data_IF_724590850175
#
_entry.id   IF_724590850175
#
_cell.length_a   1.000
_cell.length_b   1.000
_cell.length_c   1.000
_cell.angle_alpha   90.00
_cell.angle_beta   90.00
_cell.angle_gamma   90.00
#
_symmetry.space_group_name_H-M   'P 1'
#
loop_
_entity.id
_entity.type
_entity.pdbx_description
1 polymer ?
#
# COMPACT_ATOMS: atom_id res chain seq x y z
N UNK A 1 -23.96 -8.61 21.37
CA UNK A 1 -22.37 -8.15 20.58
C UNK A 1 -21.64 -8.90 20.15
N UNK A 2 -21.72 -9.10 18.75
CA UNK A 2 -21.17 -10.34 18.07
C UNK A 2 -19.58 -9.70 17.52
N UNK A 3 -18.96 -10.30 18.01
CA UNK A 3 -17.10 -9.67 17.51
C UNK A 3 -17.44 -10.28 16.10
N UNK A 4 -17.10 -9.78 15.04
CA UNK A 4 -16.38 -9.99 14.20
C UNK A 4 -15.48 -10.16 14.01
N UNK A 5 -14.95 -11.72 14.15
CA UNK A 5 -13.57 -12.05 13.99
C UNK A 5 -12.95 -11.75 12.53
N UNK A 6 -12.28 -10.69 12.60
CA UNK A 6 -11.52 -10.66 11.65
C UNK A 6 -10.58 -11.71 10.83
N UNK A 7 -10.92 -11.79 10.12
CA UNK A 7 -10.01 -13.10 9.21
C UNK A 7 -8.97 -12.39 8.78
N UNK A 8 -8.00 -12.46 9.83
CA UNK A 8 -6.39 -12.63 9.02
C UNK A 8 -5.69 -13.00 8.35
N UNK A 9 -6.62 -13.35 7.03
CA UNK A 9 -5.96 -13.99 6.17
C UNK A 9 -5.54 -13.23 5.30
N UNK A 10 -4.20 -13.58 4.62
CA UNK A 10 -3.42 -12.69 3.35
C UNK A 10 -3.71 -13.24 2.23
N UNK A 11 -4.28 -12.35 1.20
CA UNK A 11 -4.22 -11.98 -0.17
C UNK A 11 -3.05 -11.89 -0.70
N UNK A 12 -2.68 -13.30 -1.33
CA UNK A 12 -1.82 -13.63 -2.05
C UNK A 12 -2.02 -13.26 -4.13
N UNK A 13 -1.45 -12.51 -4.66
CA UNK A 13 -1.25 -11.97 -5.58
C UNK A 13 -0.29 -12.72 -6.53
N UNK A 14 0.67 -13.38 -6.30
CA UNK A 14 1.45 -14.30 -7.26
C UNK A 14 1.60 -15.78 -6.12
N UNK A 15 1.10 -17.20 -7.33
CA UNK A 15 1.89 -18.31 -6.80
C UNK A 15 2.63 -17.93 -5.78
N UNK A 16 2.51 -18.89 -4.51
CA UNK A 16 3.75 -19.08 -3.51
C UNK A 16 4.94 -19.97 -4.36
N UNK A 17 6.01 -19.31 -3.89
CA UNK A 17 7.52 -20.11 -3.86
C UNK A 17 7.25 -21.07 -2.48
N UNK A 18 8.23 -21.97 -2.43
CA UNK A 18 8.37 -22.44 -1.61
C UNK A 18 9.76 -22.34 -1.38
N UNK A 19 10.26 -22.28 0.47
CA UNK A 19 11.78 -21.88 0.66
C UNK A 19 11.49 -21.33 1.95
N UNK A 20 12.82 -20.93 2.84
CA UNK A 20 13.18 -20.52 3.94
C UNK A 20 12.71 -19.08 4.20
N UNK A 21 12.11 -18.42 2.75
CA UNK A 21 12.42 -16.67 3.10
C UNK A 21 10.41 -17.03 3.10
N UNK A 22 10.08 -17.42 2.58
CA UNK A 22 8.40 -18.04 2.61
C UNK A 22 7.98 -18.36 3.84
N UNK A 23 8.74 -19.39 4.37
CA UNK A 23 8.75 -19.30 5.82
C UNK A 23 8.30 -18.30 6.97
N UNK A 24 9.86 -17.47 6.71
CA UNK A 24 9.74 -16.50 7.25
C UNK A 24 8.48 -15.39 7.36
N UNK A 25 8.40 -14.89 5.74
CA UNK A 25 7.18 -14.31 5.09
C UNK A 25 5.87 -14.61 6.08
N UNK A 26 5.62 -15.95 6.74
CA UNK A 26 4.11 -16.29 7.18
C UNK A 26 4.41 -15.87 8.57
N UNK A 27 5.61 -16.38 9.16
CA UNK A 27 5.93 -15.60 10.52
C UNK A 27 5.34 -14.28 10.63
N UNK A 28 6.25 -13.58 9.66
CA UNK A 28 6.13 -11.98 10.32
C UNK A 28 4.53 -11.55 9.32
N UNK A 29 4.17 -12.21 8.57
CA UNK A 29 2.40 -12.28 8.15
C UNK A 29 1.34 -12.71 9.55
N UNK A 30 1.76 -13.15 9.73
CA UNK A 30 0.90 -13.66 11.46
C UNK A 30 0.83 -12.45 12.36
N UNK A 31 2.27 -12.22 12.55
CA UNK A 31 2.50 -11.31 13.85
C UNK A 31 2.14 -10.06 13.12
N UNK A 32 1.28 -9.41 12.42
CA UNK A 32 1.10 -8.20 11.78
C UNK A 32 -0.06 -7.28 12.27
N UNK A 33 -1.14 -7.95 13.52
CA UNK A 33 -1.98 -7.55 14.02
C UNK A 33 -1.38 -7.01 15.82
N UNK A 34 -0.05 -7.80 15.63
CA UNK A 34 0.34 -7.35 17.03
C UNK A 34 1.65 -6.53 16.98
N UNK A 35 2.88 -6.34 16.03
CA UNK A 35 3.21 -5.40 15.42
C UNK A 35 3.40 -3.92 14.97
N UNK A 36 2.04 -4.03 14.78
CA UNK A 36 1.40 -2.45 14.58
C UNK A 36 0.38 -1.75 14.90
N UNK A 37 0.05 -2.52 16.11
CA UNK A 37 -1.29 -2.64 16.99
C UNK A 37 -2.49 -1.36 16.55
N UNK A 38 -3.25 -2.65 15.42
CA UNK A 38 -4.31 -1.90 14.35
C UNK A 38 -5.83 -1.78 15.01
N UNK A 39 -6.21 -1.30 15.67
CA UNK A 39 -7.94 -1.00 16.24
C UNK A 39 -8.96 -0.08 15.16
N UNK A 40 -8.50 -0.48 13.07
CA UNK A 40 -9.03 -0.15 12.18
C UNK A 40 -8.85 -1.22 11.36
N UNK A 41 -9.58 -1.14 10.40
CA UNK A 41 -9.75 -1.63 9.35
C UNK A 41 -8.44 -2.02 8.49
N UNK A 42 -8.21 -2.97 8.66
CA UNK A 42 -6.59 -3.71 7.98
C UNK A 42 -6.63 -4.67 6.86
N UNK A 43 -6.15 -4.98 5.54
CA UNK A 43 -5.93 -5.77 4.75
C UNK A 43 -4.54 -6.14 4.75
N UNK A 44 -3.77 -7.24 4.38
CA UNK A 44 -2.13 -7.63 4.43
C UNK A 44 -2.26 -8.39 2.77
N UNK A 45 -2.04 -7.98 2.34
CA UNK A 45 -1.34 -8.90 0.87
C UNK A 45 0.22 -8.87 0.91
N UNK A 46 0.36 -10.40 0.09
CA UNK A 46 1.82 -10.77 -0.22
C UNK A 46 1.98 -10.78 -1.79
N UNK A 47 3.14 -10.44 -1.87
CA UNK A 47 3.89 -10.03 -3.92
C UNK A 47 2.88 -9.53 -4.78
N UNK A 48 2.25 -8.37 -3.89
CA UNK A 48 1.48 -7.63 -4.69
C UNK A 48 2.11 -6.50 -5.98
N UNK A 49 1.58 -6.91 -7.37
CA UNK A 49 2.75 -6.11 -8.15
C UNK A 49 1.88 -4.73 -8.20
N UNK A 50 2.58 -3.65 -8.22
CA UNK A 50 3.12 -2.15 -8.33
C UNK A 50 3.54 -1.71 -9.21
N UNK A 51 3.67 -0.98 -10.19
CA UNK A 51 4.78 -0.59 -10.75
C UNK A 51 5.98 -0.42 -10.41
N UNK A 52 6.15 0.13 -9.21
CA UNK A 52 7.50 0.19 -8.32
C UNK A 52 7.89 -0.75 -7.80
N UNK A 53 7.43 -2.31 -8.01
CA UNK A 53 8.11 -3.37 -7.33
C UNK A 53 7.05 -4.37 -6.82
N UNK A 54 7.78 -5.04 -6.82
CA UNK A 54 6.38 -6.16 -5.97
C UNK A 54 7.38 -6.67 -4.32
N UNK A 55 6.49 -5.62 -3.18
CA UNK A 55 7.31 -6.24 -1.84
C UNK A 55 6.24 -7.43 -1.73
N UNK A 56 6.91 -7.92 -0.56
CA UNK A 56 7.09 -9.36 0.03
C UNK A 56 5.88 -9.37 0.66
N UNK A 57 5.35 -8.38 1.61
CA UNK A 57 4.22 -7.88 2.16
C UNK A 57 3.71 -6.21 2.10
N UNK A 58 2.30 -6.23 1.87
CA UNK A 58 1.93 -5.16 2.71
C UNK A 58 0.58 -4.68 3.09
N UNK A 59 0.59 -4.04 4.13
CA UNK A 59 -0.39 -4.31 5.35
C UNK A 59 -0.99 -2.33 5.03
N UNK A 60 -2.33 -2.35 4.94
CA UNK A 60 -2.97 -1.68 4.44
C UNK A 60 -4.02 -1.29 5.43
N UNK A 61 -4.03 0.22 6.53
CA UNK A 61 -5.48 0.99 6.65
C UNK A 61 -6.02 1.15 5.79
N UNK A 62 -7.85 1.23 5.72
CA UNK A 62 -8.48 1.70 4.69
C UNK A 62 -9.48 2.34 5.37
N UNK A 63 -10.36 3.12 4.62
CA UNK A 63 -11.67 3.58 5.18
C UNK A 63 -12.57 2.62 4.36
N UNK A 64 -13.78 2.08 4.43
CA UNK A 64 -14.91 1.28 4.32
C UNK A 64 -15.08 1.65 2.46
N UNK A 65 -15.26 3.07 2.40
CA UNK A 65 -15.60 3.94 0.93
C UNK A 65 -14.52 3.07 0.26
N UNK A 66 -13.23 2.74 0.21
CA UNK A 66 -12.48 1.95 -0.38
C UNK A 66 -13.21 1.42 -1.58
N UNK A 67 -14.05 0.63 -1.33
CA UNK A 67 -15.00 -0.91 -1.57
C UNK A 67 -16.19 -0.12 -3.27
N UNK A 68 -16.40 1.15 -3.25
CA UNK A 68 -17.01 2.16 -4.36
C UNK A 68 -15.78 1.77 -5.26
N UNK A 69 -14.82 1.28 -5.19
CA UNK A 69 -13.52 1.20 -6.39
C UNK A 69 -13.94 -0.16 -6.93
N UNK A 70 -14.21 -1.22 -6.73
CA UNK A 70 -13.86 -2.19 -7.97
C UNK A 70 -14.22 -2.67 -8.82
N UNK A 71 -14.31 -1.39 -10.09
CA UNK A 71 -14.62 -0.97 -11.03
C UNK A 71 -13.28 -0.23 -11.63
N UNK A 72 -12.35 0.68 -10.90
CA UNK A 72 -11.35 1.04 -11.10
C UNK A 72 -9.83 0.70 -11.50
N UNK A 73 -9.92 0.90 -12.88
CA UNK A 73 -8.74 0.90 -13.55
C UNK A 73 -7.30 1.57 -13.45
N UNK A 74 -6.61 1.64 -13.91
CA UNK A 74 -4.96 2.62 -13.79
C UNK A 74 -5.44 3.75 -14.45
N UNK A 75 -6.32 3.96 -15.52
CA UNK A 75 -6.46 5.27 -15.85
C UNK A 75 -7.14 5.74 -14.77
N UNK A 76 -8.37 5.29 -14.20
CA UNK A 76 -9.23 6.13 -12.98
C UNK A 76 -8.15 6.59 -11.71
N UNK A 77 -7.03 5.36 -11.51
CA UNK A 77 -6.15 5.65 -10.65
C UNK A 77 -5.04 6.78 -10.93
N UNK A 78 -5.43 7.35 -12.27
CA UNK A 78 -4.20 8.41 -12.49
C UNK A 78 -5.15 9.74 -12.51
N UNK A 79 -6.42 9.61 -12.90
CA UNK A 79 -7.26 10.78 -12.24
C UNK A 79 -7.39 10.66 -11.24
N UNK A 80 -7.38 10.33 -10.24
CA UNK A 80 -7.69 10.22 -8.89
C UNK A 80 -6.25 11.03 -8.55
N UNK A 81 -5.28 10.66 -8.99
CA UNK A 81 -4.24 10.77 -8.74
C UNK A 81 -3.53 12.85 -8.98
N UNK A 82 -3.82 12.69 -10.04
CA UNK A 82 -3.79 13.98 -10.83
C UNK A 82 -4.62 14.98 -10.20
N UNK A 83 -5.98 14.66 -10.21
CA UNK A 83 -7.15 15.48 -9.41
C UNK A 83 -6.11 15.92 -7.45
N UNK A 84 -5.80 14.85 -7.07
CA UNK A 84 -5.19 15.13 -5.72
C UNK A 84 -4.16 16.25 -6.42
N UNK A 85 -3.37 15.90 -6.98
CA UNK A 85 -2.12 16.97 -7.29
C UNK A 85 -2.58 18.41 -7.50
N UNK A 86 -3.29 18.60 -8.52
CA UNK A 86 -3.90 19.96 -8.73
C UNK A 86 -5.25 20.63 -8.21
N UNK A 87 -5.86 19.28 -7.02
CA UNK A 87 -7.20 20.11 -6.19
C UNK A 87 -8.05 19.81 -6.85
N UNK A 88 -8.60 20.82 -8.36
CA UNK A 88 -9.22 20.79 -9.42
C UNK A 88 -8.88 21.04 -10.96
N UNK A 89 -9.87 20.43 -11.77
CA UNK A 89 -9.67 20.39 -13.42
C UNK A 89 -10.69 20.40 -13.80
N UNK A 90 -10.79 20.87 -15.38
CA UNK A 90 -12.05 20.78 -15.88
C UNK A 90 -11.93 19.55 -16.89
N UNK A 91 -13.34 18.72 -17.58
CA UNK A 91 -13.00 17.49 -18.46
C UNK A 91 -11.83 17.63 -19.30
N UNK A 92 -12.02 18.54 -20.19
CA UNK A 92 -11.40 18.79 -21.42
C UNK A 92 -9.25 18.86 -20.70
N UNK A 93 -9.12 19.15 -20.01
CA UNK A 93 -7.57 19.64 -18.94
C UNK A 93 -7.25 18.07 -18.80
N UNK A 94 -8.46 17.24 -18.03
CA UNK A 94 -8.17 15.72 -17.30
C UNK A 94 -8.13 15.26 -18.64
N UNK A 95 -8.60 15.08 -19.90
CA UNK A 95 -8.83 14.64 -20.84
C UNK A 95 -7.56 14.81 -21.40
N UNK A 96 -7.12 15.71 -21.63
CA UNK A 96 -5.41 16.11 -22.21
C UNK A 96 -4.30 15.62 -21.65
N UNK A 97 -4.57 15.42 -20.01
CA UNK A 97 -3.41 15.27 -19.25
C UNK A 97 -3.21 13.42 -19.18
N UNK A 98 -4.44 12.76 -19.29
CA UNK A 98 -4.60 11.47 -19.08
C UNK A 98 -4.48 11.14 -20.72
N UNK A 99 -4.67 11.63 -21.49
CA UNK A 99 -4.06 11.16 -23.17
C UNK A 99 -5.37 10.45 -23.44
N UNK A 100 -6.77 10.82 -23.48
CA UNK A 100 -8.20 10.25 -23.32
C UNK A 100 -8.96 10.85 -24.14
N UNK A 101 -9.96 10.24 -24.73
CA UNK A 101 -10.91 11.01 -25.27
C UNK A 101 -12.05 11.93 -24.31
N UNK A 102 -12.51 13.22 -24.54
CA UNK A 102 -13.81 13.80 -23.51
C UNK A 102 -14.95 12.73 -23.59
N UNK A 103 -15.33 12.15 -24.84
CA UNK A 103 -16.20 11.08 -24.72
C UNK A 103 -16.12 9.91 -22.93
N UNK A 104 -14.89 9.26 -23.63
CA UNK A 104 -14.06 8.49 -22.72
C UNK A 104 -13.98 8.97 -21.13
N UNK A 105 -13.53 10.08 -21.19
CA UNK A 105 -13.04 10.88 -19.93
C UNK A 105 -14.68 10.84 -19.19
N UNK A 106 -15.46 11.70 -19.50
CA UNK A 106 -16.94 11.43 -19.03
C UNK A 106 -17.14 10.35 -18.55
N UNK A 107 -17.36 8.98 -18.79
CA UNK A 107 -17.68 8.41 -18.66
C UNK A 107 -17.20 7.61 -17.11
N UNK A 108 -15.88 7.76 -17.65
CA UNK A 108 -14.47 7.78 -16.02
C UNK A 108 -14.98 8.24 -15.18
N UNK A 109 -15.55 9.66 -15.33
CA UNK A 109 -15.74 11.20 -14.18
C UNK A 109 -16.95 10.52 -13.90
N UNK A 110 -18.40 10.07 -14.35
CA UNK A 110 -19.10 9.78 -13.82
C UNK A 110 -19.12 8.35 -13.04
N UNK A 111 -18.54 7.22 -13.17
CA UNK A 111 -18.45 6.40 -12.51
C UNK A 111 -17.68 6.71 -11.31
N UNK A 112 -16.16 7.76 -10.94
CA UNK A 112 -16.09 8.24 -10.56
C UNK A 112 -16.30 8.36 -9.11
N UNK A 113 -17.81 9.87 -9.74
CA UNK A 113 -18.36 10.35 -9.22
C UNK A 113 -19.50 9.55 -8.04
N UNK A 114 -20.10 8.33 -9.21
CA UNK A 114 -20.90 7.70 -8.50
C UNK A 114 -20.66 6.83 -7.24
N UNK A 115 -19.31 6.65 -6.87
CA UNK A 115 -18.35 6.41 -6.33
C UNK A 115 -18.45 7.07 -5.04
N UNK A 116 -18.39 8.47 -4.87
CA UNK A 116 -18.11 9.42 -4.07
C UNK A 116 -16.62 9.11 -4.34
N UNK A 117 -16.17 8.81 -5.52
CA UNK A 117 -14.37 9.60 -5.37
C UNK A 117 -14.19 10.94 -5.61
N UNK A 118 -15.15 11.32 -6.54
CA UNK A 118 -14.72 12.65 -6.84
C UNK A 118 -16.01 13.60 -6.43
N UNK A 119 -16.04 15.26 -6.91
CA UNK A 119 -16.97 16.06 -6.88
C UNK A 119 -17.01 16.84 -8.10
N UNK A 120 -17.96 17.57 -8.36
CA UNK A 120 -18.26 18.08 -9.51
C UNK A 120 -18.65 19.68 -9.03
N UNK A 121 -18.26 20.85 -9.39
CA UNK A 121 -18.68 22.22 -8.99
C UNK A 121 -18.17 23.62 -10.23
N UNK A 122 -19.34 23.90 -11.03
CA UNK A 122 -18.94 24.46 -11.93
C UNK A 122 -18.30 24.10 -12.75
N UNK A 123 -18.61 22.64 -13.56
CA UNK A 123 -17.94 22.55 -14.58
C UNK A 123 -16.47 21.81 -14.29
N UNK A 124 -16.33 22.04 -12.84
CA UNK A 124 -14.87 21.40 -12.31
C UNK A 124 -15.04 19.91 -11.70
N UNK A 125 -13.93 19.04 -11.85
CA UNK A 125 -13.48 18.33 -10.77
C UNK A 125 -12.82 17.87 -9.41
N UNK A 126 -13.28 17.54 -8.74
CA UNK A 126 -11.68 17.63 -7.66
C UNK A 126 -11.92 16.28 -6.70
N UNK A 127 -10.96 15.98 -5.91
CA UNK A 127 -10.97 14.70 -5.18
C UNK A 127 -12.10 15.16 -3.97
N UNK A 128 -12.80 14.07 -3.71
CA UNK A 128 -13.68 14.42 -2.54
C UNK A 128 -12.67 13.89 -1.07
N UNK A 129 -13.00 15.03 -0.21
CA UNK A 129 -12.27 15.13 0.95
C UNK A 129 -11.99 13.79 1.70
N UNK A 130 -12.12 12.93 1.79
CA UNK A 130 -12.09 11.33 1.93
C UNK A 130 -10.63 10.70 1.48
N UNK A 131 -11.16 10.82 -0.02
CA UNK A 131 -10.69 10.40 -0.92
C UNK A 131 -9.07 10.64 -0.46
N UNK A 132 -8.57 11.89 -0.26
CA UNK A 132 -7.20 12.06 0.22
C UNK A 132 -6.67 11.43 1.22
N UNK A 133 -7.37 10.36 1.69
CA UNK A 133 -6.74 9.57 2.99
C UNK A 133 -7.86 8.32 3.08
N UNK A 134 -7.80 7.97 2.02
CA UNK A 134 -8.91 6.71 1.78
C UNK A 134 -8.05 5.36 2.30
N UNK A 135 -6.79 5.20 2.07
CA UNK A 135 -5.63 4.56 2.86
C UNK A 135 -4.71 5.36 4.01
N UNK A 136 -5.45 5.41 4.87
CA UNK A 136 -4.47 6.70 5.71
C UNK A 136 -3.21 5.95 6.22
N UNK A 137 -2.66 4.68 6.11
CA UNK A 137 -1.45 3.72 6.41
C UNK A 137 -1.30 3.02 5.19
N UNK A 138 0.11 3.02 4.80
CA UNK A 138 0.57 2.26 4.21
C UNK A 138 2.33 1.20 4.67
N UNK A 139 1.88 0.18 5.28
CA UNK A 139 3.26 -0.86 5.20
C UNK A 139 3.50 -1.59 4.20
N UNK A 140 4.79 -1.87 4.20
CA UNK A 140 5.83 -2.51 3.42
C UNK A 140 7.11 -2.78 3.90
N UNK A 141 6.99 -5.16 3.63
CA UNK A 141 7.91 -5.51 4.34
C UNK A 141 8.75 -5.68 3.22
N UNK A 142 10.05 -6.09 2.95
CA UNK A 142 10.20 -7.20 2.18
C UNK A 142 11.35 -7.98 3.17
N UNK A 143 11.55 -9.62 3.27
CA UNK A 143 11.63 -10.73 3.80
C UNK A 143 13.17 -11.36 3.36
N UNK A 144 14.10 -10.97 3.98
CA UNK A 144 15.34 -11.43 3.46
C UNK A 144 16.19 -12.52 4.76
N UNK A 145 16.33 -13.82 4.20
CA UNK A 145 17.25 -14.15 5.50
C UNK A 145 18.70 -13.93 4.69
N UNK A 146 19.42 -13.90 4.05
CA UNK A 146 20.36 -13.56 3.54
C UNK A 146 20.38 -11.69 2.31
N UNK A 147 21.10 -11.21 2.14
CA UNK A 147 21.75 -10.16 1.34
C UNK A 147 20.54 -8.66 1.90
N UNK A 148 20.57 -8.43 3.34
CA UNK A 148 19.99 -8.02 3.68
C UNK A 148 19.90 -6.02 3.05
N UNK A 149 21.59 -6.14 2.71
CA UNK A 149 22.14 -4.87 1.35
C UNK A 149 20.37 -4.41 0.52
N UNK A 150 20.01 -5.56 -0.17
CA UNK A 150 19.29 -6.07 -1.75
C UNK A 150 18.01 -5.40 -0.97
N UNK A 151 17.74 -6.22 0.31
CA UNK A 151 15.90 -5.85 1.07
C UNK A 151 16.33 -4.56 1.50
N UNK A 152 16.95 -3.64 1.37
CA UNK A 152 17.00 -2.18 2.32
C UNK A 152 16.89 -1.37 1.08
N UNK A 153 17.37 -1.71 -0.01
CA UNK A 153 16.91 -1.18 -1.45
C UNK A 153 16.05 -1.10 -2.05
N UNK A 154 15.23 -2.33 -1.96
CA UNK A 154 13.54 -2.67 -2.09
C UNK A 154 13.07 -1.71 -0.78
N UNK A 155 12.88 -1.92 0.05
CA UNK A 155 12.44 -1.51 1.34
C UNK A 155 12.16 0.46 0.80
N UNK A 156 13.68 0.77 -0.19
CA UNK A 156 13.89 2.60 0.04
C UNK A 156 13.32 2.61 -1.18
N UNK A 157 12.66 1.87 -2.41
CA UNK A 157 11.98 1.86 -3.60
C UNK A 157 10.72 2.16 -2.96
N UNK A 158 10.26 0.93 -2.11
CA UNK A 158 8.58 0.83 -2.12
C UNK A 158 8.43 2.10 -1.29
N UNK A 159 9.09 3.23 -0.48
CA UNK A 159 8.85 4.44 0.18
C UNK A 159 7.79 5.46 -1.29
N UNK A 160 8.10 5.13 -2.08
CA UNK A 160 7.49 6.09 -3.04
C UNK A 160 6.05 5.97 -3.14
N UNK A 161 5.10 5.16 -3.01
CA UNK A 161 3.95 4.56 -2.52
C UNK A 161 3.30 4.43 -0.75
N UNK A 162 4.81 3.98 -0.11
CA UNK A 162 4.27 3.36 1.23
C UNK A 162 4.42 4.83 2.45
N UNK A 163 3.73 4.49 3.80
CA UNK A 163 4.32 5.59 4.66
C UNK A 163 5.01 5.08 5.58
N UNK A 164 5.28 3.98 5.85
CA UNK A 164 6.38 3.07 6.88
C UNK A 164 6.69 2.05 5.24
N UNK A 165 8.45 1.72 5.03
CA UNK A 165 8.91 0.49 4.46
C UNK A 165 9.61 -0.02 5.77
N UNK A 166 9.97 -1.63 6.09
CA UNK A 166 10.68 -2.04 6.83
C UNK A 166 11.05 -3.31 6.22
N UNK A 167 12.21 -4.28 6.98
CA UNK A 167 13.15 -5.18 6.28
C UNK A 167 12.95 -6.09 7.30
N UNK A 168 11.98 -7.09 6.83
CA UNK A 168 12.29 -8.18 8.33
C UNK A 168 13.44 -9.54 8.41
N UNK A 169 14.10 -9.18 8.96
CA UNK A 169 15.71 -10.37 8.89
C UNK A 169 15.59 -11.16 10.07
N UNK A 170 16.71 -12.36 9.76
CA UNK A 170 16.47 -13.27 10.94
C UNK A 170 17.24 -12.49 11.95
N UNK A 171 17.25 -12.81 13.44
CA UNK A 171 17.24 -12.08 15.11
C UNK A 171 18.97 -11.94 14.76
N UNK A 172 19.78 -12.43 14.27
CA UNK A 172 21.34 -12.00 14.39
C UNK A 172 21.46 -10.83 13.40
N UNK A 173 21.22 -11.26 11.99
CA UNK A 173 21.15 -9.81 11.26
C UNK A 173 20.66 -9.03 11.49
N UNK A 174 19.59 -9.25 12.09
CA UNK A 174 18.85 -7.55 12.58
C UNK A 174 19.23 -6.38 13.25
N UNK A 175 19.76 -7.65 14.78
CA UNK A 175 20.36 -6.65 15.65
C UNK A 175 21.42 -6.07 14.74
N UNK A 176 22.75 -6.74 14.21
CA UNK A 176 23.44 -6.14 13.69
C UNK A 176 23.68 -5.05 12.54
N UNK A 177 22.54 -4.91 12.01
CA UNK A 177 21.95 -3.75 10.65
C UNK A 177 21.61 -2.76 11.73
N UNK A 178 21.10 -3.23 12.74
CA UNK A 178 19.58 -2.17 13.64
C UNK A 178 19.75 -0.28 13.54
N UNK A 179 21.17 -0.40 13.78
CA UNK A 179 22.29 1.10 14.28
C UNK A 179 22.91 1.67 13.08
N UNK A 180 22.88 0.76 11.64
CA UNK A 180 23.50 1.23 10.79
C UNK A 180 23.20 2.32 10.23
N UNK A 181 24.20 3.41 9.52
CA UNK A 181 23.90 4.44 9.37
C UNK A 181 23.12 4.46 7.69
N UNK A 182 23.05 3.58 6.96
CA UNK A 182 22.22 3.41 5.80
C UNK A 182 20.93 3.01 6.00
N UNK A 183 20.66 1.93 7.09
CA UNK A 183 18.94 2.33 7.46
C UNK A 183 18.60 3.87 8.27
N UNK A 184 19.52 3.98 8.87
CA UNK A 184 19.21 5.51 9.25
C UNK A 184 18.84 6.88 8.63
N UNK A 185 19.61 6.81 7.32
CA UNK A 185 19.93 7.88 6.32
C UNK A 185 18.55 7.55 5.47
N UNK A 186 17.65 6.80 5.30
CA UNK A 186 16.99 5.45 4.34
C UNK A 186 15.10 5.61 5.30
N UNK A 187 15.44 5.84 6.46
CA UNK A 187 14.39 5.68 7.21
C UNK A 187 13.71 4.51 7.48
N UNK A 188 14.03 3.45 7.08
CA UNK A 188 13.78 2.28 7.06
C UNK A 188 13.66 1.09 8.57
N UNK A 189 12.35 1.16 8.80
CA UNK A 189 12.66 -0.43 10.03
C UNK A 189 13.12 -1.44 9.84
N UNK A 190 13.00 -2.29 11.21
CA UNK A 190 13.74 -3.07 10.80
C UNK A 190 12.74 -4.52 11.95
N UNK A 191 12.54 -5.19 11.04
CA UNK A 191 11.75 -6.28 12.00
C UNK A 191 12.73 -7.76 12.74
N UNK A 192 13.04 -7.92 13.45
CA UNK A 192 13.76 -9.22 13.89
C UNK A 192 12.94 -10.64 13.53
N UNK A 193 13.06 -11.28 13.18
CA UNK A 193 12.46 -12.81 13.45
C UNK A 193 13.59 -13.53 14.13
N UNK A 194 12.92 -14.64 14.98
CA UNK A 194 13.58 -15.22 16.18
C UNK A 194 13.20 -16.85 15.39
N UNK A 195 14.35 -17.84 16.11
CA UNK A 195 14.58 -19.21 15.50
C UNK A 195 13.13 -20.13 15.93
N UNK A 196 12.64 -19.96 16.70
CA UNK A 196 11.16 -19.89 17.77
C UNK A 196 9.86 -19.34 16.91
N UNK A 197 10.24 -19.03 15.64
CA UNK A 197 8.93 -18.48 14.97
C UNK A 197 8.37 -16.61 15.62
N UNK A 198 9.23 -16.17 16.38
CA UNK A 198 8.49 -14.75 17.00
C UNK A 198 8.89 -13.44 16.14
N UNK A 199 8.27 -12.27 16.21
CA UNK A 199 9.01 -10.82 15.55
C UNK A 199 8.48 -10.24 16.01
N UNK A 200 9.15 -9.29 15.94
CA UNK A 200 9.45 -8.26 16.89
C UNK A 200 9.93 -6.72 16.07
N UNK A 201 9.57 -5.56 16.25
CA UNK A 201 9.98 -4.21 15.61
C UNK A 201 10.90 -3.63 16.47
N UNK A 202 12.32 -3.44 16.08
CA UNK A 202 13.25 -3.63 16.87
C UNK A 202 14.06 -1.82 16.20
N UNK A 203 13.45 -2.08 15.64
CA UNK A 203 13.65 -0.07 14.98
C UNK A 203 12.50 0.52 13.69
N UNK A 204 11.98 1.51 14.70
CA UNK A 204 10.50 1.92 13.96
C UNK A 204 11.72 2.75 12.72
N UNK A 205 10.77 2.81 11.80
CA UNK A 205 11.10 3.98 10.54
C UNK A 205 10.69 4.87 10.28
N UNK A 206 11.03 5.62 9.77
CA UNK A 206 10.72 6.76 9.61
C UNK A 206 9.10 7.54 7.98
N UNK A 207 8.34 8.05 9.11
CA UNK A 207 6.83 8.12 8.51
C UNK A 207 7.47 8.85 7.68
N UNK A 208 6.68 8.84 5.96
CA UNK A 208 7.11 9.31 4.77
C UNK A 208 5.36 9.79 4.17
N UNK A 209 5.40 10.63 3.27
CA UNK A 209 4.41 10.64 2.56
C UNK A 209 4.21 10.18 1.02
N UNK A 210 3.37 9.62 0.43
CA UNK A 210 3.46 8.70 -1.09
C UNK A 210 3.57 10.00 -1.26
N UNK A 211 4.85 9.87 -2.64
CA UNK A 211 4.88 10.46 -3.75
C UNK A 211 4.24 10.43 -5.33
N UNK A 212 4.30 8.75 -5.21
CA UNK A 212 3.64 8.61 -6.29
C UNK A 212 2.03 8.27 -6.05
N UNK A 213 0.99 8.69 -6.71
CA UNK A 213 -0.42 8.96 -6.02
C UNK A 213 -0.82 8.15 -6.70
N UNK A 214 -0.46 7.64 -7.79
CA UNK A 214 -1.37 6.95 -9.54
C UNK A 214 -0.64 5.52 -8.09
N UNK A 215 0.14 4.76 -7.56
CA UNK A 215 0.35 3.65 -6.94
C UNK A 215 -0.81 3.51 -5.63
N UNK A 216 -0.53 4.41 -5.21
CA UNK A 216 -1.59 4.49 -3.75
C UNK A 216 -3.26 4.15 -4.50
N UNK A 217 -3.70 5.01 -5.29
CA UNK A 217 -4.74 4.48 -5.61
C UNK A 217 -5.43 3.26 -6.60
N UNK A 218 -4.22 3.00 -7.26
CA UNK A 218 -4.10 1.52 -7.46
C UNK A 218 -3.93 0.40 -6.69
N UNK A 219 -3.17 1.07 -5.55
CA UNK A 219 -3.25 -0.17 -4.20
C UNK A 219 -4.81 -0.01 -3.83
N UNK A 220 -5.66 1.15 -3.71
CA UNK A 220 -6.78 1.17 -3.74
C UNK A 220 -7.50 0.51 -4.20
N UNK A 221 -7.75 0.03 -5.07
CA UNK A 221 -8.77 -0.55 -6.57
C UNK A 221 -8.00 -2.00 -6.11
N UNK A 222 -6.88 -2.41 -6.08
CA UNK A 222 -6.35 -3.38 -5.84
C UNK A 222 -7.07 -4.65 -4.83
N UNK A 223 -6.99 -3.41 -3.40
CA UNK A 223 -7.46 -3.82 -2.31
C UNK A 223 -9.55 -4.36 -2.00
N UNK A 224 -10.10 -3.01 -2.85
CA UNK A 224 -11.32 -3.28 -3.39
C UNK A 224 -11.73 -4.56 -3.83
N UNK A 225 -11.07 -5.00 -4.98
CA UNK A 225 -11.14 -6.08 -5.82
C UNK A 225 -11.11 -7.21 -5.09
N UNK A 226 -10.20 -7.50 -4.15
CA UNK A 226 -9.98 -8.64 -3.42
C UNK A 226 -10.67 -9.24 -2.36
N UNK A 227 -11.95 -7.75 -2.07
CA UNK A 227 -12.71 -8.29 -1.21
C UNK A 227 -14.23 -8.92 -1.46
N UNK A 228 -14.12 -8.58 -2.94
CA UNK A 228 -15.22 -8.99 -3.93
C UNK A 228 -15.16 -10.10 -4.60
N UNK A 229 -14.69 -10.77 -4.10
CA UNK A 229 -14.54 -12.22 -4.09
C UNK A 229 -14.18 -13.24 -2.77
#
# INVERSE_FOLDING_TARGET
MSSVAHSNAVTQFRPRRQGPEVLMQDIVAGHVPGLFNRNIHSWTAASLPLGAGIPDLVVVSYHPQVFALTNVDLTDAQILAYLRAVGKARLETIAERIGASPKTMSTRLSGLIDAEAIRTTANTFSLSPLWRQILPEIITIEVKISNWQKAIEQAARNRIFAHLSFVALPEKVAERVRTGPLLRNLGIGVISVSEDGGAAVIRKPRRTRPTVWTYYYQLASMLARSRSH
#
